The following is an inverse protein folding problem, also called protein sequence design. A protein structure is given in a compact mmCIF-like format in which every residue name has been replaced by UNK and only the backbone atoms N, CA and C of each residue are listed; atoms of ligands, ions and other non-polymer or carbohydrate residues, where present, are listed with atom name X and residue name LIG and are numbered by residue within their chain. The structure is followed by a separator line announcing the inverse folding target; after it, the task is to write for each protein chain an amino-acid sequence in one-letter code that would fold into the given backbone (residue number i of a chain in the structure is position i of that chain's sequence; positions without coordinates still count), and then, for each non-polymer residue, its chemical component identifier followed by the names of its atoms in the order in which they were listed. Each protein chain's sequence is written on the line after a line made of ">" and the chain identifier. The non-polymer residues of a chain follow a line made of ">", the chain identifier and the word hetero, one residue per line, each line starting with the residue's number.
data_IF_023087568509
#
_entry.id   IF_023087568509
#
_cell.length_a   1.000
_cell.length_b   1.000
_cell.length_c   1.000
_cell.angle_alpha   90.00
_cell.angle_beta   90.00
_cell.angle_gamma   90.00
#
_symmetry.space_group_name_H-M   'P 1'
#
loop_
_entity.id
_entity.type
_entity.pdbx_description
1 polymer ?
#
# COMPACT_ATOMS: atom_id res chain seq x y z
N UNK A 1 -9.54 -17.29 3.40
CA UNK A 1 -8.72 -17.35 2.40
C UNK A 1 -9.09 -16.38 1.13
N UNK A 2 -10.43 -16.17 0.66
CA UNK A 2 -10.79 -15.18 -0.36
C UNK A 2 -9.94 -13.52 -0.02
N UNK A 3 -10.41 -12.96 0.92
CA UNK A 3 -9.70 -11.65 1.35
C UNK A 3 -8.17 -11.68 1.20
N UNK A 4 -7.46 -12.71 1.61
CA UNK A 4 -5.88 -12.37 1.33
C UNK A 4 -5.23 -12.95 0.03
N UNK A 5 -6.17 -13.88 -0.85
CA UNK A 5 -5.77 -13.87 -2.48
C UNK A 5 -6.04 -12.89 -2.37
N UNK A 6 -7.01 -12.00 -2.50
CA UNK A 6 -6.87 -10.93 -3.34
C UNK A 6 -6.32 -9.45 -2.92
N UNK A 7 -5.81 -9.47 -1.95
CA UNK A 7 -4.89 -8.70 -0.95
C UNK A 7 -3.59 -9.18 -1.91
N UNK A 8 -2.70 -10.10 -1.82
CA UNK A 8 -1.68 -10.74 -2.52
C UNK A 8 -1.85 -10.22 -4.18
N UNK A 9 -3.01 -10.19 -4.46
CA UNK A 9 -2.87 -10.04 -6.19
C UNK A 9 -2.61 -8.37 -6.26
N UNK A 10 -3.32 -7.84 -5.44
CA UNK A 10 -3.56 -6.30 -5.65
C UNK A 10 -1.94 -5.75 -4.58
N UNK A 11 -1.48 -6.47 -3.71
CA UNK A 11 -0.04 -6.05 -3.60
C UNK A 11 0.86 -6.21 -4.45
N UNK A 12 1.06 -7.29 -5.17
CA UNK A 12 1.74 -7.88 -6.33
C UNK A 12 1.42 -6.70 -7.67
N UNK A 13 0.53 -6.10 -8.02
CA UNK A 13 0.00 -5.45 -9.00
C UNK A 13 0.18 -3.85 -8.89
N UNK A 14 0.36 -3.15 -7.54
CA UNK A 14 0.81 -2.19 -7.27
C UNK A 14 1.89 -1.86 -7.49
N UNK A 15 2.85 -2.77 -6.97
CA UNK A 15 4.66 -2.87 -7.27
C UNK A 15 4.80 -2.82 -8.40
N UNK A 16 4.28 -3.79 -9.30
CA UNK A 16 4.47 -4.31 -10.64
C UNK A 16 4.47 -2.94 -11.47
N UNK A 17 3.36 -2.43 -11.79
CA UNK A 17 2.21 -1.62 -12.44
C UNK A 17 3.77 -0.45 -13.03
N UNK A 18 4.27 0.26 -11.78
CA UNK A 18 5.05 0.76 -12.32
C UNK A 18 6.25 0.91 -13.21
N UNK A 19 7.10 -0.17 -13.50
CA UNK A 19 7.56 -0.60 -13.69
C UNK A 19 8.04 -2.04 -14.78
N UNK A 20 6.69 -2.20 -14.40
CA UNK A 20 6.08 -3.30 -16.36
C UNK A 20 5.75 -2.31 -17.27
N UNK A 21 5.23 -0.87 -16.65
CA UNK A 21 5.34 -0.06 -18.23
C UNK A 21 6.60 0.66 -18.44
N UNK A 22 7.23 1.13 -17.62
CA UNK A 22 8.39 2.28 -18.04
C UNK A 22 9.13 1.28 -19.05
N UNK A 23 9.71 0.14 -18.29
CA UNK A 23 10.59 -1.01 -18.92
C UNK A 23 10.51 -0.95 -20.48
N UNK A 24 9.45 -1.69 -20.68
CA UNK A 24 8.95 -2.30 -21.68
C UNK A 24 8.84 -0.70 -22.63
N UNK A 25 8.27 0.13 -22.43
CA UNK A 25 7.95 1.55 -22.98
C UNK A 25 9.57 2.05 -23.38
N UNK A 26 10.32 2.05 -22.46
CA UNK A 26 11.70 2.47 -22.70
C UNK A 26 12.60 1.48 -23.53
N UNK A 27 12.63 0.21 -23.74
CA UNK A 27 13.13 -0.49 -24.39
C UNK A 27 12.36 -0.76 -25.88
N UNK A 28 11.36 -0.24 -25.76
CA UNK A 28 10.52 0.00 -27.48
C UNK A 28 10.95 1.61 -27.91
N UNK A 29 11.24 2.19 -27.39
CA UNK A 29 11.87 3.49 -27.71
C UNK A 29 13.41 3.24 -27.88
N UNK A 30 14.13 2.36 -27.55
CA UNK A 30 15.22 2.49 -27.78
C UNK A 30 15.53 1.84 -28.88
N UNK A 31 14.49 0.29 -29.25
CA UNK A 31 14.67 -0.81 -30.50
C UNK A 31 14.11 0.29 -31.41
N UNK A 32 13.45 1.39 -31.41
CA UNK A 32 12.83 2.12 -32.41
C UNK A 32 13.56 3.11 -32.93
N UNK A 33 14.30 3.98 -31.72
CA UNK A 33 15.38 5.06 -32.04
C UNK A 33 16.62 4.29 -33.06
N UNK A 34 17.27 3.02 -32.34
CA UNK A 34 18.19 2.16 -33.33
C UNK A 34 17.68 1.82 -34.38
N UNK A 35 16.64 1.81 -34.68
CA UNK A 35 16.25 0.81 -36.04
C UNK A 35 16.13 2.17 -36.88
N UNK A 36 15.75 3.13 -35.98
CA UNK A 36 15.60 4.52 -37.58
C UNK A 36 17.17 4.88 -37.67
N UNK A 37 18.26 4.90 -36.60
CA UNK A 37 19.03 5.37 -36.79
C UNK A 37 19.82 4.56 -37.79
N UNK A 38 20.24 3.35 -38.37
CA UNK A 38 20.39 2.60 -38.82
C UNK A 38 20.00 1.75 -40.18
N UNK A 39 18.26 2.10 -40.28
CA UNK A 39 17.90 1.58 -41.26
C UNK A 39 16.93 2.66 -42.29
N UNK A 40 17.26 3.01 -43.34
CA UNK A 40 16.36 3.71 -44.16
C UNK A 40 15.36 3.48 -43.91
N UNK A 41 14.23 4.54 -43.28
CA UNK A 41 12.94 4.39 -42.83
C UNK A 41 11.65 3.46 -43.45
N UNK A 42 12.24 2.48 -42.46
CA UNK A 42 11.28 0.87 -42.78
C UNK A 42 10.33 0.81 -42.00
N UNK A 43 8.89 1.13 -42.27
CA UNK A 43 7.80 0.96 -41.99
C UNK A 43 7.58 0.00 -40.72
N UNK A 44 6.88 0.75 -39.77
CA UNK A 44 7.14 -0.15 -38.55
C UNK A 44 6.34 -0.88 -38.83
N UNK A 45 6.35 -2.33 -38.67
CA UNK A 45 6.79 -3.34 -38.25
C UNK A 45 5.79 -3.49 -37.01
N UNK A 46 4.25 -4.00 -37.31
CA UNK A 46 3.30 -3.96 -36.02
C UNK A 46 3.72 -5.33 -35.97
N UNK A 47 4.61 -6.68 -36.09
CA UNK A 47 5.31 -7.66 -35.48
C UNK A 47 5.88 -7.32 -34.25
N UNK A 48 6.83 -6.06 -34.36
CA UNK A 48 7.65 -5.47 -33.48
C UNK A 48 7.21 -5.59 -32.17
N UNK A 49 5.66 -3.89 -32.27
CA UNK A 49 4.98 -3.87 -31.32
C UNK A 49 3.96 -4.86 -30.75
N UNK A 50 3.35 -6.17 -31.61
CA UNK A 50 3.19 -7.01 -30.69
C UNK A 50 4.00 -7.90 -29.73
N UNK A 51 5.25 -8.05 -30.26
CA UNK A 51 6.09 -9.14 -29.77
C UNK A 51 6.94 -7.79 -28.41
N UNK A 52 6.66 -6.80 -28.42
CA UNK A 52 7.12 -6.05 -27.60
C UNK A 52 6.37 -5.78 -26.46
N UNK A 53 4.85 -5.86 -26.90
CA UNK A 53 3.77 -5.97 -26.07
C UNK A 53 3.58 -7.52 -25.00
N UNK A 54 4.27 -8.04 -25.93
CA UNK A 54 4.26 -9.88 -24.95
C UNK A 54 5.28 -10.21 -24.27
N UNK A 55 5.91 -9.74 -24.51
CA UNK A 55 7.72 -9.82 -23.94
C UNK A 55 7.47 -9.20 -23.01
N UNK A 56 6.77 -7.91 -23.18
CA UNK A 56 6.08 -6.82 -21.32
C UNK A 56 5.24 -7.68 -20.61
N UNK A 57 4.61 -8.22 -21.10
CA UNK A 57 3.44 -8.90 -20.21
C UNK A 57 4.26 -10.20 -19.75
N UNK A 58 4.99 -10.81 -20.54
CA UNK A 58 5.51 -11.78 -20.03
C UNK A 58 6.60 -11.69 -18.49
N UNK A 59 7.05 -10.34 -18.73
CA UNK A 59 8.19 -9.96 -18.09
C UNK A 59 7.53 -9.20 -16.61
N UNK A 60 6.05 -8.77 -16.87
CA UNK A 60 5.01 -8.17 -15.56
C UNK A 60 4.62 -9.51 -14.73
N UNK A 61 4.73 -10.93 -15.26
CA UNK A 61 4.14 -11.97 -14.90
C UNK A 61 5.02 -12.82 -14.17
N UNK A 62 6.46 -12.51 -14.66
CA UNK A 62 7.38 -13.06 -14.20
C UNK A 62 7.98 -12.32 -13.04
N UNK A 63 7.81 -11.14 -12.95
CA UNK A 63 8.16 -10.23 -11.29
C UNK A 63 7.06 -10.51 -10.38
N UNK A 64 5.88 -11.10 -11.03
CA UNK A 64 4.77 -11.03 -10.26
C UNK A 64 4.77 -12.08 -9.29
N UNK A 65 5.10 -13.63 -10.38
CA UNK A 65 5.68 -14.67 -9.86
C UNK A 65 6.55 -14.57 -8.48
N UNK A 66 7.84 -13.76 -9.45
CA UNK A 66 8.91 -14.11 -8.40
C UNK A 66 9.23 -13.30 -7.14
N UNK A 67 8.28 -12.25 -7.38
CA UNK A 67 8.40 -10.92 -6.18
C UNK A 67 8.25 -12.25 -4.13
N UNK A 68 9.16 -12.12 -3.83
CA UNK A 68 9.28 -12.31 -2.15
C UNK A 68 8.29 -11.11 -2.05
N UNK A 69 7.01 -11.79 -1.84
CA UNK A 69 6.30 -10.47 -1.13
C UNK A 69 6.21 -10.40 0.67
N UNK A 70 7.38 -9.82 1.05
CA UNK A 70 7.55 -9.66 2.06
C UNK A 70 6.62 -8.73 2.73
N UNK A 71 5.81 -7.65 2.27
CA UNK A 71 4.92 -6.78 2.26
C UNK A 71 3.51 -8.01 2.89
N UNK A 72 3.33 -9.13 1.75
CA UNK A 72 1.86 -9.85 2.33
C UNK A 72 2.08 -10.93 3.06
N UNK A 73 3.33 -11.28 3.29
CA UNK A 73 4.06 -12.03 4.74
C UNK A 73 3.84 -11.12 6.10
N UNK A 74 3.83 -9.93 6.00
CA UNK A 74 3.75 -8.92 6.99
C UNK A 74 2.59 -9.26 7.38
N UNK A 75 1.43 -8.80 6.18
CA UNK A 75 -0.24 -8.85 6.30
C UNK A 75 -0.47 -10.06 6.89
N UNK A 76 0.05 -10.96 6.68
CA UNK A 76 -0.50 -12.81 7.01
C UNK A 76 0.09 -12.52 8.78
N UNK A 77 0.94 -12.59 8.51
CA UNK A 77 1.65 -12.29 9.89
C UNK A 77 0.80 -11.48 11.16
N UNK A 78 0.86 -10.43 10.75
CA UNK A 78 0.14 -9.58 11.53
C UNK A 78 -1.34 -10.25 11.85
N UNK A 79 -2.03 -10.71 10.74
CA UNK A 79 -3.71 -11.14 10.60
C UNK A 79 -3.55 -12.56 11.98
N UNK A 80 -2.65 -13.46 11.45
CA UNK A 80 -2.45 -14.41 12.57
C UNK A 80 -2.43 -14.09 13.86
N UNK A 81 -2.02 -12.97 14.37
CA UNK A 81 -1.65 -12.55 15.54
C UNK A 81 -3.00 -12.03 16.61
N UNK A 82 -4.19 -11.67 15.75
CA UNK A 82 -5.80 -11.68 15.95
C UNK A 82 -6.39 -12.73 16.12
N UNK A 83 -6.12 -13.61 14.75
CA UNK A 83 -7.01 -15.23 14.77
C UNK A 83 -6.62 -15.41 13.38
N UNK A 84 -7.75 -16.51 13.15
CA UNK A 84 -7.97 -16.92 11.84
C UNK A 84 -8.04 -16.26 10.47
N UNK A 85 -7.42 -16.81 9.67
CA UNK A 85 -7.50 -15.71 8.00
C UNK A 85 -8.25 -15.21 8.11
N UNK A 86 -9.72 -16.17 7.42
CA UNK A 86 -10.75 -16.37 7.34
C UNK A 86 -11.78 -15.88 7.53
N UNK A 87 -11.57 -15.73 9.03
CA UNK A 87 -12.53 -14.54 10.02
C UNK A 87 -11.82 -13.26 10.01
N UNK A 88 -10.72 -13.09 10.22
CA UNK A 88 -9.97 -11.75 10.02
C UNK A 88 -10.15 -10.98 8.76
N UNK A 89 -10.05 -11.99 7.41
CA UNK A 89 -10.50 -11.45 6.40
C UNK A 89 -12.06 -10.79 6.03
N UNK A 90 -12.98 -11.03 7.25
CA UNK A 90 -14.61 -11.09 6.70
C UNK A 90 -14.66 -10.08 7.82
N UNK A 91 -14.17 -9.91 8.94
CA UNK A 91 -13.77 -8.91 10.02
C UNK A 91 -13.95 -7.26 8.87
N UNK A 92 -12.59 -7.54 8.48
CA UNK A 92 -12.10 -6.47 7.50
C UNK A 92 -13.09 -6.21 6.73
N UNK A 93 -13.89 -7.16 5.52
CA UNK A 93 -14.90 -6.82 4.79
C UNK A 93 -16.21 -6.26 5.06
N UNK A 94 -16.58 -6.56 6.43
CA UNK A 94 -17.60 -5.61 6.94
C UNK A 94 -17.35 -4.72 7.68
N UNK A 95 -15.97 -4.20 8.36
CA UNK A 95 -15.87 -3.22 8.69
C UNK A 95 -16.13 -1.82 7.81
N UNK A 96 -16.82 -0.37 8.41
CA UNK A 96 -16.93 0.83 7.48
C UNK A 96 -15.79 1.27 7.34
N UNK A 97 -15.33 1.31 6.05
CA UNK A 97 -14.44 2.45 5.46
C UNK A 97 -14.49 3.90 5.82
N UNK A 98 -13.31 4.62 6.39
CA UNK A 98 -13.33 6.02 6.58
C UNK A 98 -12.66 6.44 5.85
N UNK A 99 -13.57 7.64 5.19
CA UNK A 99 -12.31 8.40 4.18
C UNK A 99 -11.44 8.58 4.22
N UNK A 100 -9.98 8.47 3.68
CA UNK A 100 -8.69 8.88 3.52
C UNK A 100 -8.06 9.57 2.27
N UNK A 101 -7.18 10.35 2.19
CA UNK A 101 -6.82 10.52 0.95
C UNK A 101 -5.67 9.55 1.02
N UNK A 102 -5.97 9.49 -0.92
CA UNK A 102 -5.07 8.21 -1.94
C UNK A 102 -5.20 6.68 -1.11
N UNK A 103 -6.09 6.39 0.03
CA UNK A 103 -6.60 5.24 0.84
C UNK A 103 -7.32 4.72 1.26
N UNK A 104 -7.44 3.67 2.08
CA UNK A 104 -8.65 2.85 2.80
C UNK A 104 -7.91 2.69 3.91
N UNK A 105 -9.30 3.11 4.88
CA UNK A 105 -8.95 2.71 6.48
C UNK A 105 -10.11 2.29 6.98
N UNK A 106 -9.32 1.09 7.71
CA UNK A 106 -10.84 0.80 8.12
C UNK A 106 -10.39 0.10 9.88
N UNK A 107 -11.13 0.40 11.02
CA UNK A 107 -10.69 -0.19 11.99
C UNK A 107 -12.02 -0.28 13.03
N UNK A 108 -11.59 -1.17 14.31
CA UNK A 108 -12.47 -1.32 15.38
C UNK A 108 -11.10 -1.53 16.46
N UNK A 109 -11.92 -1.98 17.87
CA UNK A 109 -10.69 -1.96 18.83
C UNK A 109 -10.09 -3.11 18.57
N UNK A 110 -10.05 -4.67 17.86
CA UNK A 110 -9.14 -5.04 17.98
C UNK A 110 -8.07 -5.56 16.07
N UNK A 111 -8.32 -4.23 15.48
CA UNK A 111 -7.44 -4.51 14.33
C UNK A 111 -8.01 -2.79 13.85
N UNK A 112 -6.45 -2.40 13.21
CA UNK A 112 -6.30 -1.71 12.05
C UNK A 112 -6.02 -2.04 10.89
N UNK A 113 -6.41 -1.60 9.73
CA UNK A 113 -6.43 -2.01 8.33
C UNK A 113 -6.54 -0.86 7.33
N UNK A 114 -5.26 -0.45 7.38
CA UNK A 114 -4.86 0.36 6.06
C UNK A 114 -4.51 0.15 4.17
N UNK A 115 -5.10 0.32 3.52
CA UNK A 115 -4.74 0.17 2.24
C UNK A 115 -4.51 1.46 1.08
N UNK A 116 -3.25 1.81 0.92
CA UNK A 116 -3.01 2.47 -0.46
C UNK A 116 -2.30 1.97 -1.00
N UNK A 117 -1.43 2.94 -2.60
CA UNK A 117 -1.32 2.74 -3.87
C UNK A 117 0.09 2.28 -2.96
N UNK A 118 0.95 2.60 -1.85
CA UNK A 118 2.07 2.16 -1.57
C UNK A 118 2.15 1.11 -0.66
N UNK A 119 1.10 1.16 0.38
CA UNK A 119 1.02 0.00 1.25
C UNK A 119 0.02 -0.74 2.30
N UNK A 120 -0.12 -1.83 2.34
CA UNK A 120 -1.02 -2.34 2.61
C UNK A 120 -0.48 -3.12 3.86
N UNK A 121 -1.38 -2.82 5.42
CA UNK A 121 -1.01 -2.91 6.81
C UNK A 121 -2.31 -3.69 7.53
N UNK A 122 -2.02 -4.73 8.15
CA UNK A 122 -2.50 -4.88 9.45
C UNK A 122 -2.15 -4.26 10.60
N UNK A 123 -2.85 -3.33 11.83
CA UNK A 123 -1.96 -2.97 12.81
C UNK A 123 -2.74 -4.01 13.61
N UNK A 124 -2.05 -4.00 14.83
CA UNK A 124 -2.85 -4.97 16.25
C UNK A 124 -2.47 -4.12 16.95
N UNK A 125 -4.11 -3.97 17.64
CA UNK A 125 -3.64 -2.30 18.63
C UNK A 125 -2.78 -2.54 19.85
N UNK A 126 -2.84 -3.75 20.38
CA UNK A 126 -1.91 -3.92 21.46
C UNK A 126 -0.27 -3.42 21.28
N UNK A 127 0.03 -3.61 20.09
CA UNK A 127 1.03 -2.83 19.79
C UNK A 127 1.50 -1.41 19.27
N UNK A 128 0.58 -0.73 19.32
CA UNK A 128 0.73 0.93 18.59
C UNK A 128 1.47 1.45 20.39
N UNK A 129 2.41 2.50 19.71
CA UNK A 129 3.19 2.95 20.92
C UNK A 129 2.79 4.55 20.69
N UNK A 130 2.85 5.07 19.43
CA UNK A 130 1.98 6.35 20.00
C UNK A 130 0.92 6.28 18.09
N UNK A 131 0.19 6.85 18.14
CA UNK A 131 -0.73 8.08 17.58
C UNK A 131 -0.50 9.31 17.51
N UNK A 132 -0.26 10.07 16.40
CA UNK A 132 0.15 11.66 15.94
C UNK A 132 -0.37 11.71 14.80
N UNK A 133 -0.77 13.29 15.36
CA UNK A 133 -1.06 14.07 14.17
C UNK A 133 0.28 15.28 14.00
N UNK A 134 0.44 15.33 12.69
CA UNK A 134 1.51 15.93 12.19
C UNK A 134 1.13 16.23 10.67
N UNK A 135 1.74 17.64 9.68
CA UNK A 135 2.19 18.14 8.96
C UNK A 135 3.71 18.35 8.91
N UNK A 136 3.61 18.11 7.10
CA UNK A 136 4.94 18.13 6.89
C UNK A 136 4.85 19.40 5.49
N UNK A 137 5.86 20.17 5.68
CA UNK A 137 5.71 21.39 4.16
C UNK A 137 6.80 20.86 3.15
N UNK A 138 7.36 20.21 3.32
CA UNK A 138 8.06 19.38 2.45
C UNK A 138 7.14 19.94 0.87
N UNK A 139 7.50 20.85 -0.12
CA UNK A 139 7.11 21.40 -0.96
C UNK A 139 5.23 21.92 -1.30
N UNK A 140 4.33 20.93 -0.67
CA UNK A 140 3.11 21.24 -0.22
C UNK A 140 2.79 20.87 0.96
N UNK A 141 1.69 21.33 1.48
CA UNK A 141 0.99 21.47 3.06
C UNK A 141 0.58 19.45 2.65
N UNK A 142 1.30 18.84 3.22
CA UNK A 142 1.06 17.65 3.28
C UNK A 142 -0.06 17.29 5.00
N UNK A 143 -0.76 17.03 5.66
CA UNK A 143 -1.33 16.47 7.07
C UNK A 143 -1.98 14.75 6.94
N UNK A 144 -1.14 14.56 8.23
CA UNK A 144 -0.84 13.15 8.23
C UNK A 144 -1.00 12.99 9.32
N UNK A 145 -1.58 11.30 9.84
CA UNK A 145 -1.50 10.52 10.83
C UNK A 145 -0.52 9.59 11.06
N UNK A 146 0.55 9.69 11.74
CA UNK A 146 1.21 8.57 11.79
C UNK A 146 0.77 7.46 13.27
N UNK A 147 0.73 6.28 13.31
CA UNK A 147 0.60 5.17 13.39
C UNK A 147 1.82 4.64 13.76
N UNK A 148 2.58 4.65 14.96
CA UNK A 148 4.33 3.55 15.42
C UNK A 148 3.00 2.66 16.37
N UNK A 149 4.15 1.69 15.55
CA UNK A 149 4.19 0.36 16.96
C UNK A 149 5.41 -0.57 16.84
N UNK A 150 5.28 -1.82 17.75
CA UNK A 150 6.65 -2.39 18.81
C UNK A 150 7.38 -2.99 17.07
N UNK A 151 7.98 -3.23 16.96
CA UNK A 151 9.44 -3.55 16.00
C UNK A 151 9.37 -2.68 14.69
N UNK A 152 9.59 -1.26 15.28
CA UNK A 152 9.87 -0.63 14.01
C UNK A 152 8.76 -0.06 13.40
N UNK A 153 7.65 -0.59 13.18
CA UNK A 153 6.32 -0.46 12.19
C UNK A 153 6.28 1.22 12.44
N UNK A 154 5.80 1.58 11.31
CA UNK A 154 5.39 3.24 11.33
C UNK A 154 4.56 3.14 10.12
N UNK A 155 3.08 3.76 10.01
CA UNK A 155 2.17 4.39 8.84
C UNK A 155 1.59 5.52 9.32
N UNK A 156 1.92 6.04 7.66
CA UNK A 156 1.38 7.87 7.87
C UNK A 156 0.15 7.81 6.84
N UNK A 157 -0.62 7.94 7.60
CA UNK A 157 -2.25 8.15 6.67
C UNK A 157 -2.33 9.87 6.00
N UNK A 158 -2.51 10.15 5.07
CA UNK A 158 -2.28 11.44 4.58
C UNK A 158 -3.79 11.85 4.92
N UNK A 159 -4.61 13.07 5.11
CA UNK A 159 -5.57 13.38 5.17
C UNK A 159 -5.68 15.18 4.55
N UNK A 160 -6.65 15.63 4.39
CA UNK A 160 -6.88 16.88 3.44
C UNK A 160 -6.57 17.68 4.27
N UNK A 161 -7.06 17.88 5.83
CA UNK A 161 -6.25 18.93 6.72
C UNK A 161 -5.57 18.46 8.18
N UNK A 162 -5.52 19.42 8.88
CA UNK A 162 -4.87 18.98 9.99
C UNK A 162 -6.02 19.69 10.98
N UNK A 163 -7.26 19.58 11.16
CA UNK A 163 -8.59 19.14 11.64
C UNK A 163 -8.88 18.08 11.27
N UNK A 164 -8.88 17.37 10.21
CA UNK A 164 -8.72 16.01 10.16
C UNK A 164 -8.04 14.82 10.54
N UNK A 165 -7.02 15.92 10.62
CA UNK A 165 -5.92 14.81 11.42
C UNK A 165 -5.77 14.71 12.35
N UNK A 166 -6.50 15.59 13.31
CA UNK A 166 -6.46 15.51 15.02
C UNK A 166 -7.75 14.82 15.14
N UNK A 167 -8.85 15.10 14.51
CA UNK A 167 -10.20 14.34 14.51
C UNK A 167 -9.65 12.77 14.73
N UNK A 168 -9.18 12.29 13.07
CA UNK A 168 -8.65 11.01 12.99
C UNK A 168 -7.75 9.94 14.05
N UNK A 169 -6.87 11.27 14.85
CA UNK A 169 -6.06 10.47 15.53
C UNK A 169 -6.89 10.35 17.27
N UNK A 170 -7.56 11.66 17.08
CA UNK A 170 -8.37 11.58 18.66
C UNK A 170 -9.18 10.22 18.64
N UNK A 171 -10.27 9.59 17.52
CA UNK A 171 -11.16 9.15 17.12
C UNK A 171 -10.07 7.42 16.87
N UNK A 172 -9.19 7.67 16.18
CA UNK A 172 -8.02 6.26 17.01
C UNK A 172 -7.79 5.65 17.93
N UNK A 173 -7.02 6.80 18.97
CA UNK A 173 -6.68 6.78 20.43
C UNK A 173 -7.97 5.93 21.47
N UNK A 174 -9.40 6.71 20.92
CA UNK A 174 -10.29 6.77 21.66
C UNK A 174 -10.86 5.09 21.32
N UNK A 175 -10.70 4.62 19.98
CA UNK A 175 -11.24 3.63 19.60
C UNK A 175 -10.40 2.29 19.85
N UNK A 176 -9.20 2.56 19.25
CA UNK A 176 -8.23 1.17 19.20
C UNK A 176 -7.08 1.99 20.49
N UNK A 177 -6.55 2.58 20.48
CA UNK A 177 -5.81 2.43 21.34
C UNK A 177 -5.51 3.23 23.22
N UNK A 178 -6.80 3.21 23.56
CA UNK A 178 -7.40 3.74 24.87
C UNK A 178 -6.38 3.87 26.03
N UNK A 179 -5.18 2.59 26.17
CA UNK A 179 -3.77 2.76 26.51
C UNK A 179 -3.38 4.14 26.74
N UNK A 180 -3.92 4.65 25.50
CA UNK A 180 -2.49 5.86 25.11
C UNK A 180 -2.77 7.53 25.46
N UNK A 181 -4.08 7.04 26.16
CA UNK A 181 -5.13 8.13 26.70
C UNK A 181 -4.64 8.53 28.34
N UNK A 182 -4.59 7.39 29.10
CA UNK A 182 -4.14 7.06 30.16
C UNK A 182 -2.63 7.31 30.52
N UNK A 183 -1.92 7.67 29.64
CA UNK A 183 -0.63 7.63 29.99
C UNK A 183 -0.14 8.70 30.34
N UNK A 184 -0.72 9.78 31.03
CA UNK A 184 -0.81 11.57 31.29
C UNK A 184 -1.03 11.73 32.69
N UNK A 185 -1.14 10.72 33.98
CA UNK A 185 -1.50 11.12 35.23
C UNK A 185 -0.82 11.15 36.39
N UNK A 186 0.17 9.90 36.29
CA UNK A 186 1.05 9.68 37.19
C UNK A 186 2.43 10.14 36.73
N UNK A 187 2.75 11.77 36.84
CA UNK A 187 3.76 12.09 38.02
C UNK A 187 3.77 13.43 38.40
#
# INVERSE_FOLDING_TARGET
>A
MKFFKKMKFKIALNKTLPFGFILPALSFLMLFTFMNSFGNGTPLDFSLLLYSVLFSGLWVVFIMLRMNNNEYKELVRQAELIGDLDTVGNMIDNLKRTPVKGGTLKFNPSLIFYSDTLATRIIVPARITSIEASSNHFRCMHYNVGISYLYEGHVTIEVRSMAEARELCALLKRTVAPHLLGGGLDD
#
